data_IF_473155019318
#
_entry.id   IF_473155019318
#
_cell.length_a   1.000
_cell.length_b   1.000
_cell.length_c   1.000
_cell.angle_alpha   90.00
_cell.angle_beta   90.00
_cell.angle_gamma   90.00
#
_symmetry.space_group_name_H-M   'P 1'
#
loop_
_entity.id
_entity.type
_entity.pdbx_description
1 polymer ?
#
# COMPACT_ATOMS: atom_id res chain seq x y z
N UNK A 1 7.25 0.65 -19.21
CA UNK A 1 6.45 1.91 -18.45
C UNK A 1 6.52 1.29 -17.30
N UNK A 2 6.63 2.03 -16.26
CA UNK A 2 6.13 1.65 -14.60
C UNK A 2 4.51 1.98 -14.72
N UNK A 3 3.79 1.09 -13.87
CA UNK A 3 2.51 1.38 -13.89
C UNK A 3 1.41 0.68 -14.79
N UNK A 4 1.76 -0.47 -15.83
CA UNK A 4 1.01 -0.59 -17.06
C UNK A 4 -0.27 -1.74 -16.50
N UNK A 5 0.36 -2.10 -15.62
CA UNK A 5 -0.29 -3.38 -15.19
C UNK A 5 -0.78 -3.16 -13.54
N UNK A 6 -1.14 -1.68 -13.45
CA UNK A 6 -1.23 -1.30 -11.66
C UNK A 6 -2.91 -0.59 -12.27
N UNK A 7 -3.51 -1.66 -10.90
CA UNK A 7 -5.20 -1.21 -10.76
C UNK A 7 -5.03 -0.36 -9.34
N UNK A 8 -5.90 1.06 -9.74
CA UNK A 8 -6.32 1.69 -8.49
C UNK A 8 -7.86 1.29 -7.97
N UNK A 9 -8.29 1.21 -7.55
CA UNK A 9 -9.62 0.86 -6.68
C UNK A 9 -9.88 1.21 -5.21
N UNK A 10 -10.97 2.02 -5.02
CA UNK A 10 -11.04 2.66 -3.37
C UNK A 10 -12.05 1.36 -2.81
N UNK A 11 -12.86 0.97 -3.44
CA UNK A 11 -13.33 -0.32 -2.92
C UNK A 11 -13.65 -1.68 -3.46
N UNK A 12 -12.63 -1.91 -4.20
CA UNK A 12 -12.66 -3.34 -4.80
C UNK A 12 -12.77 -4.41 -3.81
N UNK A 13 -13.64 -5.33 -4.26
CA UNK A 13 -14.09 -6.92 -3.47
C UNK A 13 -13.16 -7.59 -4.31
N UNK A 14 -11.85 -8.35 -3.64
CA UNK A 14 -11.13 -8.60 -4.31
C UNK A 14 -11.45 -10.15 -5.26
N UNK A 15 -12.34 -10.76 -4.39
CA UNK A 15 -13.23 -11.93 -5.03
C UNK A 15 -13.24 -11.63 -6.40
N UNK A 16 -14.85 -10.57 -6.77
CA UNK A 16 -14.86 -10.07 -7.80
C UNK A 16 -14.08 -9.43 -8.73
N UNK A 17 -12.87 -9.12 -8.25
CA UNK A 17 -11.77 -8.89 -9.21
C UNK A 17 -11.15 -10.05 -9.70
N UNK A 18 -10.73 -10.72 -9.02
CA UNK A 18 -10.16 -12.60 -8.86
C UNK A 18 -11.51 -12.97 -10.27
N UNK A 19 -12.74 -12.82 -10.03
CA UNK A 19 -13.46 -13.58 -10.74
C UNK A 19 -13.79 -12.98 -12.62
N UNK A 20 -13.94 -11.61 -12.35
CA UNK A 20 -14.24 -11.21 -13.35
C UNK A 20 -12.56 -10.43 -14.41
N UNK A 21 -11.86 -10.46 -13.34
CA UNK A 21 -10.82 -10.06 -14.32
C UNK A 21 -9.75 -11.14 -14.88
N UNK A 22 -9.99 -12.14 -14.38
CA UNK A 22 -9.14 -13.33 -14.45
C UNK A 22 -7.17 -12.69 -13.95
N UNK A 23 -7.40 -11.61 -13.47
CA UNK A 23 -5.91 -10.94 -13.30
C UNK A 23 -5.18 -11.44 -11.89
N UNK A 24 -3.87 -11.90 -12.53
CA UNK A 24 -2.94 -12.24 -11.12
C UNK A 24 -2.31 -11.20 -11.17
N UNK A 25 -2.46 -10.54 -9.49
CA UNK A 25 -1.49 -9.44 -8.98
C UNK A 25 -0.61 -10.03 -7.89
N UNK A 26 0.86 -9.76 -8.50
CA UNK A 26 2.19 -9.93 -7.62
C UNK A 26 1.93 -9.19 -5.82
N UNK A 27 1.26 -8.43 -6.20
CA UNK A 27 1.37 -7.42 -4.96
C UNK A 27 0.20 -6.92 -4.77
N UNK A 28 -0.66 -6.76 -3.30
CA UNK A 28 -1.41 -5.55 -3.39
C UNK A 28 -0.83 -4.41 -2.37
N UNK A 29 -1.46 -3.24 -2.57
CA UNK A 29 -1.03 -2.28 -1.88
C UNK A 29 -2.16 -1.39 -0.82
N UNK A 30 -2.52 -1.99 0.30
CA UNK A 30 -3.39 -1.46 1.02
C UNK A 30 -3.24 -0.04 1.76
N UNK A 31 -3.87 1.37 1.86
CA UNK A 31 -3.39 2.12 2.43
C UNK A 31 -4.40 2.39 3.53
N UNK A 32 -4.33 2.51 4.54
CA UNK A 32 -5.38 2.48 5.81
C UNK A 32 -4.70 3.17 6.71
N UNK A 33 -5.31 4.36 7.24
CA UNK A 33 -5.08 5.18 8.30
C UNK A 33 -4.64 4.39 10.08
N UNK A 34 -5.74 3.23 10.21
CA UNK A 34 -5.63 3.03 11.54
C UNK A 34 -5.24 1.51 11.28
N UNK A 35 -5.20 0.86 10.05
CA UNK A 35 -5.11 -0.28 9.56
C UNK A 35 -6.06 -1.38 10.33
N UNK A 36 -7.35 -0.57 10.67
CA UNK A 36 -8.22 -1.53 11.34
C UNK A 36 -10.04 -1.31 10.99
N UNK A 37 -9.82 -0.74 9.50
CA UNK A 37 -10.96 -0.54 8.74
C UNK A 37 -11.35 -1.80 8.10
N UNK A 38 -12.58 -2.45 8.22
CA UNK A 38 -13.31 -3.74 7.73
C UNK A 38 -12.69 -3.81 6.52
N UNK A 39 -13.00 -2.59 5.44
CA UNK A 39 -12.56 -2.77 4.08
C UNK A 39 -11.06 -3.19 4.11
N UNK A 40 -10.12 -2.70 5.18
CA UNK A 40 -8.45 -3.44 4.76
C UNK A 40 -8.63 -4.59 5.30
N UNK A 41 -9.14 -5.39 6.33
CA UNK A 41 -9.22 -6.26 6.85
C UNK A 41 -9.50 -7.61 6.11
N UNK A 42 -11.28 -7.66 5.33
CA UNK A 42 -11.47 -7.71 4.19
C UNK A 42 -10.86 -8.24 3.24
N UNK A 43 -9.79 -7.23 2.65
CA UNK A 43 -8.75 -7.56 2.17
C UNK A 43 -7.83 -8.45 2.65
N UNK A 44 -7.25 -8.64 3.67
CA UNK A 44 -6.35 -9.41 4.30
C UNK A 44 -6.94 -10.75 4.43
N UNK A 45 -8.23 -11.16 4.76
CA UNK A 45 -9.09 -12.29 4.89
C UNK A 45 -8.71 -13.03 3.75
N UNK A 46 -9.29 -12.04 1.98
CA UNK A 46 -9.26 -12.50 0.82
C UNK A 46 -7.81 -12.90 0.44
N UNK A 47 -6.67 -12.44 0.82
CA UNK A 47 -5.31 -12.98 0.70
C UNK A 47 -5.07 -14.27 1.05
N UNK A 48 -5.39 -14.19 2.30
CA UNK A 48 -4.92 -15.97 2.80
C UNK A 48 -4.89 -16.95 2.26
N UNK A 49 -3.72 -17.50 2.59
CA UNK A 49 -3.26 -18.58 1.65
C UNK A 49 -2.78 -18.68 0.02
N UNK A 50 -3.10 -17.00 -0.15
CA UNK A 50 -2.45 -17.10 -1.60
C UNK A 50 -1.21 -16.28 -1.54
N UNK A 51 -0.33 -16.64 -2.50
CA UNK A 51 1.36 -15.93 -2.94
C UNK A 51 1.03 -15.01 -3.80
N UNK A 52 0.50 -13.87 -2.75
CA UNK A 52 0.55 -11.96 -3.12
C UNK A 52 1.24 -11.11 -2.43
N UNK A 53 2.16 -10.54 -2.65
CA UNK A 53 3.11 -9.52 -1.54
C UNK A 53 1.77 -8.76 -1.18
N UNK A 54 1.76 -8.85 0.29
CA UNK A 54 0.77 -7.48 0.78
C UNK A 54 1.66 -6.63 1.89
N UNK A 55 1.53 -5.43 0.72
CA UNK A 55 2.49 -3.80 1.01
C UNK A 55 1.09 -3.19 1.56
N UNK A 56 1.31 -2.58 3.22
CA UNK A 56 0.56 -1.54 3.80
C UNK A 56 0.84 -0.44 3.77
N UNK A 57 0.15 0.92 3.81
CA UNK A 57 0.54 2.17 4.65
C UNK A 57 -0.19 2.30 6.17
N UNK A 58 0.08 2.81 7.29
CA UNK A 58 -0.40 2.60 8.09
C UNK A 58 0.29 3.77 9.20
N UNK A 59 -1.10 4.24 10.43
CA UNK A 59 -0.10 4.86 11.19
C UNK A 59 -0.08 3.68 12.33
N UNK A 60 -0.77 3.21 12.55
CA UNK A 60 -0.59 2.06 13.85
C UNK A 60 0.38 1.08 13.19
N UNK A 61 1.06 0.52 13.78
CA UNK A 61 2.16 -0.07 13.25
C UNK A 61 1.69 -1.82 14.28
N UNK A 62 0.99 -1.41 15.13
CA UNK A 62 0.31 -2.46 15.74
C UNK A 62 -1.24 -3.44 15.33
N UNK A 63 -1.52 -2.16 14.49
CA UNK A 63 -2.76 -2.61 14.03
C UNK A 63 -2.82 -3.88 12.93
N UNK A 64 -3.80 -4.82 13.07
CA UNK A 64 -4.17 -5.84 12.26
C UNK A 64 -3.72 -6.33 10.97
N UNK A 65 -4.13 -5.17 10.23
CA UNK A 65 -3.50 -4.78 8.71
C UNK A 65 -1.51 -4.74 8.92
N UNK A 66 -1.10 -4.12 9.76
CA UNK A 66 0.63 -4.03 9.89
C UNK A 66 1.15 -5.34 10.08
N UNK A 67 0.63 -5.90 10.69
CA UNK A 67 0.88 -7.46 11.27
C UNK A 67 0.45 -8.56 10.79
N UNK A 68 -0.07 -7.83 9.64
CA UNK A 68 -0.52 -9.13 8.48
C UNK A 68 0.19 -8.45 7.04
N UNK A 69 0.84 -8.12 6.86
CA UNK A 69 1.35 -7.53 5.41
C UNK A 69 2.95 -7.83 5.83
N UNK A 70 3.27 -8.49 4.65
CA UNK A 70 4.57 -8.47 4.27
C UNK A 70 5.60 -7.50 4.07
N UNK A 71 5.06 -6.68 4.31
CA UNK A 71 5.91 -5.28 4.11
C UNK A 71 4.73 -3.92 4.59
N UNK A 72 5.28 -2.95 5.59
CA UNK A 72 4.42 -2.15 6.51
C UNK A 72 5.16 -0.91 6.18
N UNK A 73 4.69 0.26 6.01
CA UNK A 73 4.97 1.54 5.71
C UNK A 73 4.34 2.30 6.88
N UNK A 74 4.73 2.26 8.32
CA UNK A 74 4.48 2.99 9.16
C UNK A 74 4.67 4.69 9.09
N UNK A 75 3.65 5.53 8.98
CA UNK A 75 3.36 7.09 8.69
C UNK A 75 3.01 7.35 9.79
N UNK A 76 3.92 8.61 10.61
CA UNK A 76 3.66 8.74 12.08
C UNK A 76 2.47 10.05 11.86
N UNK A 77 1.12 9.69 12.46
CA UNK A 77 0.21 10.09 12.81
C UNK A 77 -0.33 10.65 13.85
N UNK A 78 -0.28 11.90 14.18
CA UNK A 78 -0.87 11.58 15.87
C UNK A 78 -2.29 11.53 16.15
N UNK A 79 -2.98 11.29 15.14
CA UNK A 79 -4.35 11.60 15.08
C UNK A 79 -4.88 9.66 14.01
N UNK A 80 -3.96 9.01 14.71
CA UNK A 80 -4.03 7.70 13.74
C UNK A 80 -5.28 6.94 14.53
N UNK A 81 -5.80 7.49 15.30
CA UNK A 81 -7.19 6.95 16.06
C UNK A 81 -8.66 7.95 15.73
N UNK A 82 -8.50 8.87 15.06
CA UNK A 82 -9.51 9.89 14.68
C UNK A 82 -10.43 9.09 13.83
N UNK A 83 -11.50 8.67 14.27
CA UNK A 83 -12.29 8.27 13.12
C UNK A 83 -13.74 8.71 13.08
N UNK A 84 -13.77 10.12 13.47
CA UNK A 84 -14.78 10.58 13.70
C UNK A 84 -14.53 11.97 13.07
N UNK A 85 -12.85 12.46 12.47
CA UNK A 85 -12.59 13.35 11.73
C UNK A 85 -12.66 14.30 12.61
N UNK A 86 -12.70 14.55 13.88
CA UNK A 86 -12.41 15.94 14.47
C UNK A 86 -11.28 16.70 14.43
N UNK A 87 -10.48 15.78 13.37
CA UNK A 87 -8.96 16.99 13.21
C UNK A 87 -8.82 16.68 11.31
N UNK A 88 -7.96 17.81 11.09
CA UNK A 88 -7.67 17.61 9.28
C UNK A 88 -6.67 16.53 9.45
N UNK A 89 -6.74 15.03 8.72
CA UNK A 89 -6.17 14.24 8.74
C UNK A 89 -4.65 14.31 7.29
N UNK A 90 -3.66 14.19 7.99
CA UNK A 90 -2.74 14.43 7.18
C UNK A 90 -1.78 13.10 7.21
N UNK A 91 -2.63 12.05 7.17
CA UNK A 91 -2.17 10.66 6.50
C UNK A 91 -2.05 10.60 5.18
N UNK A 92 -3.43 10.63 4.38
CA UNK A 92 -3.15 10.42 3.10
C UNK A 92 -1.77 11.39 2.55
N UNK A 93 -2.16 12.67 2.79
CA UNK A 93 -0.97 13.57 2.11
C UNK A 93 0.81 13.06 2.69
N UNK A 94 0.98 13.01 3.96
CA UNK A 94 1.97 11.97 4.14
C UNK A 94 2.35 10.55 3.50
N UNK A 95 1.24 9.70 2.77
CA UNK A 95 1.43 8.68 1.97
C UNK A 95 1.58 8.99 0.98
N UNK A 96 0.69 10.08 0.10
CA UNK A 96 1.80 10.97 -1.15
C UNK A 96 2.82 11.07 -1.03
N UNK A 97 3.82 11.90 -0.18
CA UNK A 97 5.05 12.06 -0.06
C UNK A 97 5.87 11.35 0.14
N UNK A 98 5.62 9.90 0.78
CA UNK A 98 6.06 8.74 0.74
C UNK A 98 6.29 8.24 -0.97
N UNK A 99 5.38 8.46 -1.09
CA UNK A 99 5.45 7.54 -2.55
C UNK A 99 5.94 8.69 -3.65
N UNK A 100 6.26 9.63 -3.73
CA UNK A 100 7.17 10.47 -4.07
C UNK A 100 8.53 10.37 -4.05
N UNK A 101 8.69 10.34 -2.79
CA UNK A 101 10.21 9.83 -2.15
C UNK A 101 10.40 8.63 -2.72
N UNK A 102 9.69 7.63 -3.02
CA UNK A 102 10.27 6.09 -2.97
C UNK A 102 10.28 5.77 -4.68
N UNK A 103 9.31 6.35 -5.38
CA UNK A 103 9.65 7.34 -7.07
C UNK A 103 11.03 7.82 -7.22
N UNK A 104 11.53 8.87 -6.19
CA UNK A 104 12.74 9.63 -6.22
C UNK A 104 14.06 8.38 -6.55
N UNK A 105 13.84 7.77 -4.88
CA UNK A 105 14.96 7.12 -4.83
C UNK A 105 14.95 5.92 -5.83
N UNK A 106 13.94 5.38 -6.68
CA UNK A 106 13.93 4.80 -7.58
C UNK A 106 14.87 4.87 -8.73
N UNK A 107 14.56 6.43 -9.13
CA UNK A 107 15.24 6.75 -10.59
C UNK A 107 16.74 7.20 -10.26
N UNK A 108 17.35 7.58 -8.92
CA UNK A 108 18.35 8.04 -8.25
C UNK A 108 18.81 6.31 -8.89
N UNK A 109 18.54 5.56 -8.09
CA UNK A 109 18.91 4.19 -8.19
C UNK A 109 19.21 3.55 -9.65
N UNK A 110 18.57 3.99 -10.51
CA UNK A 110 17.85 3.43 -11.54
C UNK A 110 19.10 4.16 -12.88
N UNK A 111 19.06 5.34 -12.35
CA UNK A 111 20.35 6.66 -13.07
C UNK A 111 21.88 6.08 -12.51
N UNK A 112 21.83 5.22 -11.68
CA UNK A 112 23.42 5.49 -10.94
C UNK A 112 23.88 3.77 -11.59
N UNK A 113 22.64 2.94 -11.38
CA UNK A 113 22.79 1.90 -12.33
C UNK A 113 23.28 1.86 -13.51
N UNK A 114 22.45 2.79 -14.14
CA UNK A 114 22.60 2.81 -16.14
C UNK A 114 24.40 3.81 -16.60
N UNK A 115 24.82 4.25 -15.24
CA UNK A 115 26.62 4.60 -15.48
C UNK A 115 27.63 3.89 -14.84
N UNK A 116 26.93 1.80 -14.04
CA UNK A 116 27.89 1.40 -13.94
C UNK A 116 28.26 0.03 -14.90
N UNK A 117 27.32 -0.11 -15.49
CA UNK A 117 27.41 -1.08 -16.93
C UNK A 117 28.04 -0.12 -18.18
N UNK A 118 28.79 1.06 -17.81
CA UNK A 118 28.98 1.54 -18.82
C UNK A 118 30.92 1.81 -19.12
N UNK A 119 31.80 0.53 -18.19
CA UNK A 119 32.95 0.85 -18.11
C UNK A 119 33.46 -0.82 -18.51
#
# INVERSE_FOLDING_TARGET
MTGVNASLALWPDYEILEQKNAAKFDSIWIISKSGRSSSALNWVKALEGKEINLVCFTGDYQSPLAQAADTAFIIHDPQKFDDDIYWSNPFFGYCILGFERFLKMWFIQTAKGRTGDAL
#
